data_IF_230672908696
#
_entry.id   IF_230672908696
#
_cell.length_a   1.000
_cell.length_b   1.000
_cell.length_c   1.000
_cell.angle_alpha   90.00
_cell.angle_beta   90.00
_cell.angle_gamma   90.00
#
_symmetry.space_group_name_H-M   'P 1'
#
loop_
_entity.id
_entity.type
_entity.pdbx_description
1 polymer ?
#
# COMPACT_ATOMS: atom_id res chain seq x y z
N UNK A 1 11.20 -4.62 -26.14
CA UNK A 1 10.32 -4.67 -24.75
C UNK A 1 10.69 -5.69 -23.95
N UNK A 2 11.43 -5.82 -23.20
CA UNK A 2 11.14 -7.35 -22.21
C UNK A 2 10.19 -8.05 -21.70
N UNK A 3 9.50 -8.79 -21.81
CA UNK A 3 7.91 -9.23 -21.75
C UNK A 3 8.44 -9.89 -20.27
N UNK A 4 7.20 -9.34 -19.47
CA UNK A 4 7.15 -9.92 -18.32
C UNK A 4 6.64 -11.24 -18.05
N UNK A 5 6.92 -11.98 -17.37
CA UNK A 5 6.65 -12.88 -17.03
C UNK A 5 6.14 -12.77 -15.78
N UNK A 6 4.54 -12.78 -15.88
CA UNK A 6 3.58 -12.22 -14.83
C UNK A 6 3.50 -13.48 -13.64
N UNK A 7 3.11 -15.04 -13.90
CA UNK A 7 3.13 -15.79 -13.06
C UNK A 7 4.55 -15.85 -12.33
N UNK A 8 5.67 -15.95 -12.69
CA UNK A 8 6.66 -15.72 -11.76
C UNK A 8 6.78 -14.44 -10.77
N UNK A 9 6.54 -13.62 -11.36
CA UNK A 9 6.09 -12.20 -10.47
C UNK A 9 5.13 -12.41 -9.28
N UNK A 10 3.74 -12.95 -9.64
CA UNK A 10 2.85 -13.34 -8.63
C UNK A 10 3.24 -13.97 -7.51
N UNK A 11 3.93 -15.32 -8.09
CA UNK A 11 4.74 -16.34 -6.97
C UNK A 11 5.50 -15.87 -6.57
N UNK A 12 6.84 -14.54 -6.75
CA UNK A 12 7.68 -13.95 -6.01
C UNK A 12 6.98 -13.17 -5.05
N UNK A 13 5.99 -12.18 -5.07
CA UNK A 13 5.42 -11.44 -4.75
C UNK A 13 4.58 -12.24 -3.39
N UNK A 14 3.79 -13.33 -3.63
CA UNK A 14 3.41 -14.10 -2.52
C UNK A 14 4.41 -14.55 -1.32
N UNK A 15 5.86 -14.95 -1.74
CA UNK A 15 6.90 -15.22 -1.15
C UNK A 15 7.57 -14.22 -0.52
N UNK A 16 7.33 -13.06 -1.04
CA UNK A 16 7.41 -11.36 -0.25
C UNK A 16 6.11 -11.46 0.84
N UNK A 17 5.54 -11.24 0.81
CA UNK A 17 4.02 -11.18 1.46
C UNK A 17 3.64 -12.20 2.46
N UNK A 18 4.06 -13.04 2.24
CA UNK A 18 4.36 -14.60 3.44
C UNK A 18 5.48 -14.55 4.45
N UNK A 19 6.56 -13.45 4.19
CA UNK A 19 7.98 -13.30 4.57
C UNK A 19 7.54 -12.29 5.42
N UNK A 20 6.87 -11.44 5.45
CA UNK A 20 6.55 -10.55 6.61
C UNK A 20 5.63 -10.57 7.67
N UNK A 21 5.51 -10.48 8.56
CA UNK A 21 5.17 -11.02 9.57
C UNK A 21 3.54 -9.64 9.81
N UNK A 22 3.94 -8.57 9.14
CA UNK A 22 2.89 -7.64 9.07
C UNK A 22 2.35 -7.67 8.06
N UNK A 23 1.45 -7.41 7.40
CA UNK A 23 0.37 -7.11 6.35
C UNK A 23 0.60 -6.12 5.34
N UNK A 24 1.16 -6.23 4.09
CA UNK A 24 1.82 -4.98 3.28
C UNK A 24 0.23 -4.40 2.25
N UNK A 25 0.44 -3.42 2.17
CA UNK A 25 -0.39 -3.09 0.79
C UNK A 25 -0.03 -3.44 -0.69
N UNK A 26 -0.80 -3.25 -1.02
CA UNK A 26 -0.70 -3.71 -3.13
C UNK A 26 0.60 -2.15 -3.17
N UNK A 27 0.46 -1.20 -3.23
CA UNK A 27 1.45 0.01 -3.19
C UNK A 27 2.58 -0.55 -2.93
N UNK A 28 2.54 -0.74 -1.35
CA UNK A 28 3.72 -0.98 -0.80
C UNK A 28 5.02 -2.73 -1.36
N UNK A 29 4.06 -3.24 -2.08
CA UNK A 29 4.46 -4.52 -2.83
C UNK A 29 4.76 -4.18 -3.98
N UNK A 30 4.17 -2.95 -4.65
CA UNK A 30 4.11 -2.60 -6.39
C UNK A 30 5.62 -2.45 -6.48
N UNK A 31 6.17 -0.74 -5.31
CA UNK A 31 7.47 -0.24 -5.08
C UNK A 31 8.52 -1.79 -4.57
N UNK A 32 8.24 -2.32 -4.27
CA UNK A 32 9.14 -3.83 -4.22
C UNK A 32 9.40 -4.66 -5.06
N UNK A 33 8.44 -4.84 -5.61
CA UNK A 33 8.69 -5.56 -6.99
C UNK A 33 9.24 -4.70 -8.06
N UNK A 34 9.00 -3.11 -7.94
CA UNK A 34 9.59 -1.94 -9.20
C UNK A 34 11.40 -2.52 -8.34
N UNK A 35 11.82 -1.88 -6.83
CA UNK A 35 12.99 -2.08 -6.79
C UNK A 35 13.67 -2.97 -6.75
N UNK A 36 12.97 -4.31 -7.63
CA UNK A 36 13.69 -5.57 -7.58
C UNK A 36 13.42 -5.89 -8.77
N UNK A 37 13.53 -5.07 -9.52
CA UNK A 37 13.60 -4.77 -11.16
C UNK A 37 12.54 -6.08 -12.40
N UNK A 38 11.73 -6.27 -11.74
CA UNK A 38 11.32 -7.40 -11.61
C UNK A 38 9.74 -6.91 -12.76
N UNK A 39 9.45 -5.89 -12.30
CA UNK A 39 8.20 -5.08 -13.12
C UNK A 39 8.68 -3.77 -13.30
N UNK A 40 8.38 -3.20 -14.29
CA UNK A 40 8.70 -0.95 -14.67
C UNK A 40 7.83 0.00 -13.32
N UNK A 41 8.24 0.63 -13.19
CA UNK A 41 7.51 1.75 -12.68
C UNK A 41 6.65 2.11 -13.32
N UNK A 42 4.96 1.66 -13.70
CA UNK A 42 4.22 2.33 -14.96
C UNK A 42 2.74 1.86 -14.00
N UNK A 43 2.31 2.70 -14.87
CA UNK A 43 0.68 2.23 -14.21
C UNK A 43 0.17 1.57 -14.91
N UNK A 44 0.39 1.09 -15.98
CA UNK A 44 0.04 -0.13 -16.54
C UNK A 44 0.20 -1.66 -16.03
N UNK A 45 1.51 -1.36 -15.29
CA UNK A 45 2.09 -2.90 -14.56
C UNK A 45 1.47 -2.49 -13.72
N UNK A 46 1.03 -1.51 -12.84
CA UNK A 46 0.23 -1.51 -11.27
C UNK A 46 -1.26 -1.90 -11.72
N UNK A 47 -1.83 -1.87 -12.47
CA UNK A 47 -3.53 -1.96 -12.91
C UNK A 47 -3.20 -3.67 -13.31
N UNK A 48 -2.14 -4.19 -13.80
CA UNK A 48 -2.20 -5.73 -14.34
C UNK A 48 -2.10 -6.24 -12.77
N UNK A 49 -0.80 -5.72 -11.97
CA UNK A 49 -0.56 -6.53 -11.09
C UNK A 49 -1.54 -6.54 -10.21
N UNK A 50 -2.11 -5.15 -9.68
CA UNK A 50 -3.76 -5.23 -9.32
C UNK A 50 -4.99 -5.91 -9.18
N UNK A 51 -5.09 -6.55 -11.04
CA UNK A 51 -6.03 -6.98 -11.16
C UNK A 51 -5.89 -8.83 -10.97
N UNK A 52 -4.19 -9.20 -11.25
CA UNK A 52 -3.80 -10.20 -10.76
C UNK A 52 -3.92 -11.13 -9.77
N UNK A 53 -3.18 -9.73 -8.68
CA UNK A 53 -3.44 -10.31 -7.49
C UNK A 53 -4.65 -10.36 -7.22
N UNK A 54 -5.84 -9.60 -7.38
CA UNK A 54 -7.30 -9.57 -6.93
C UNK A 54 -7.94 -11.18 -7.52
N UNK A 55 -7.43 -11.48 -8.52
CA UNK A 55 -7.92 -12.77 -9.21
C UNK A 55 -7.34 -14.16 -7.92
N UNK A 56 -6.17 -14.00 -8.17
CA UNK A 56 -5.35 -15.22 -7.17
C UNK A 56 -5.58 -15.06 -5.95
N UNK A 57 -6.39 -14.21 -5.16
CA UNK A 57 -7.26 -13.76 -3.28
C UNK A 57 -8.27 -14.29 -3.92
N UNK A 58 -8.72 -13.94 -4.98
CA UNK A 58 -10.55 -14.73 -5.25
C UNK A 58 -10.02 -16.47 -5.54
N UNK A 59 -9.16 -16.89 -5.81
CA UNK A 59 -8.78 -18.34 -5.71
C UNK A 59 -8.14 -18.92 -4.60
N UNK A 60 -7.84 -17.76 -3.74
CA UNK A 60 -7.58 -18.97 -2.73
C UNK A 60 -5.14 -18.64 -2.26
N UNK A 61 -5.00 -18.26 -3.74
CA UNK A 61 -3.63 -18.82 -3.98
C UNK A 61 -2.51 -17.62 -3.87
N UNK A 62 -3.50 -16.65 -3.33
CA UNK A 62 -2.65 -14.92 -3.02
C UNK A 62 -3.00 -14.71 -1.34
N UNK A 63 -2.04 -14.33 -0.07
CA UNK A 63 -1.91 -13.55 0.85
C UNK A 63 -3.17 -12.63 0.72
N UNK A 64 -3.77 -12.44 2.14
CA UNK A 64 -4.58 -10.91 1.93
C UNK A 64 -3.67 -9.79 1.75
N UNK A 65 -3.81 -9.07 1.33
CA UNK A 65 -3.14 -7.47 1.68
C UNK A 65 -3.82 -6.53 2.09
N UNK A 66 -3.78 -5.47 3.05
CA UNK A 66 -4.37 -4.67 4.04
C UNK A 66 -4.41 -3.59 2.82
N UNK A 67 -5.34 -3.08 2.62
CA UNK A 67 -5.97 -2.05 2.19
C UNK A 67 -5.91 -0.50 3.06
N UNK A 68 -4.95 -0.22 3.25
CA UNK A 68 -4.55 0.83 4.17
C UNK A 68 -4.91 2.68 3.02
N UNK A 69 -6.43 2.49 2.30
CA UNK A 69 -6.63 3.77 1.86
C UNK A 69 -6.71 5.11 2.90
N UNK A 70 -5.99 5.10 3.73
CA UNK A 70 -6.17 6.44 4.82
C UNK A 70 -5.70 7.65 4.82
N UNK A 71 -6.17 8.87 4.87
CA UNK A 71 -5.55 9.81 4.44
C UNK A 71 -4.30 10.65 5.48
N UNK A 72 -3.49 10.85 5.58
CA UNK A 72 -2.63 11.55 6.21
C UNK A 72 -3.27 12.97 6.54
N UNK A 73 -4.29 13.41 7.93
CA UNK A 73 -4.44 14.79 7.22
C UNK A 73 -3.44 15.92 7.88
N UNK A 74 -3.35 16.56 7.23
CA UNK A 74 -2.25 17.76 7.00
C UNK A 74 -1.66 18.21 8.20
N UNK A 75 -0.39 18.51 8.51
CA UNK A 75 -0.25 19.13 9.79
C UNK A 75 -0.68 20.44 10.57
N UNK A 76 -1.64 21.25 9.86
CA UNK A 76 -2.08 22.19 10.59
C UNK A 76 -3.38 21.78 11.25
N UNK A 77 -3.72 20.60 10.66
CA UNK A 77 -5.13 19.86 11.70
C UNK A 77 -4.68 19.41 13.38
N UNK A 78 -3.37 19.51 13.55
CA UNK A 78 -3.09 18.86 14.95
C UNK A 78 -2.73 20.48 15.98
N UNK A 79 -2.82 21.54 15.37
CA UNK A 79 -2.70 22.66 16.03
C UNK A 79 -3.93 23.04 16.84
N UNK A 80 -4.85 23.13 16.28
CA UNK A 80 -6.28 23.56 16.63
C UNK A 80 -6.62 23.01 17.96
N UNK A 81 -6.21 21.35 18.32
CA UNK A 81 -6.35 21.55 19.68
C UNK A 81 -5.94 22.39 20.88
N UNK A 82 -4.21 22.75 20.85
CA UNK A 82 -3.64 23.24 21.34
C UNK A 82 -4.35 24.67 21.70
N UNK A 83 -5.23 25.99 20.75
CA UNK A 83 -5.43 27.28 20.82
C UNK A 83 -6.85 27.20 21.49
N UNK A 84 -7.29 25.62 22.55
CA UNK A 84 -8.81 25.90 22.36
C UNK A 84 -8.91 25.98 24.32
N UNK A 85 -7.22 25.37 24.74
CA UNK A 85 -7.28 25.71 26.42
C UNK A 85 -6.71 26.72 26.73
N UNK A 86 -7.01 28.21 26.28
CA UNK A 86 -5.86 29.35 26.07
C UNK A 86 -7.62 30.56 26.25
N UNK A 87 -8.59 29.70 25.76
CA UNK A 87 -10.12 30.84 25.72
C UNK A 87 -11.34 31.10 27.38
N UNK A 88 -10.55 29.86 27.91
CA UNK A 88 -11.58 30.17 29.71
C UNK A 88 -10.81 30.40 30.71
N UNK A 89 -10.11 31.87 30.75
CA UNK A 89 -10.19 32.71 31.76
C UNK A 89 -10.36 33.93 31.50
N UNK A 90 -10.98 34.58 32.82
CA UNK A 90 -11.50 36.01 32.49
C UNK A 90 -12.95 36.92 31.76
N UNK A 91 -13.79 36.54 32.60
CA UNK A 91 -14.32 36.92 33.83
C UNK A 91 -13.60 37.81 34.53
N UNK A 92 -13.99 39.00 34.34
CA UNK A 92 -15.09 39.49 35.47
C UNK A 92 -14.79 41.12 35.00
#
# INVERSE_FOLDING_TARGET
>A
MRRIDWPAVIDRAAVIVEGYDTSVTLRQLFYRLVTSQLIPNSSTAYKRLSALTAQARRDGTFPDLIDRGRQIPPLRALDQRLRRSSRTRCGT
#
